data_IF_386940383364
#
_entry.id   IF_386940383364
#
_cell.length_a   1.000
_cell.length_b   1.000
_cell.length_c   1.000
_cell.angle_alpha   90.00
_cell.angle_beta   90.00
_cell.angle_gamma   90.00
#
_symmetry.space_group_name_H-M   'P 1'
#
loop_
_entity.id
_entity.type
_entity.pdbx_description
1 polymer ?
#
# COMPACT_ATOMS: atom_id res chain seq x y z
N UNK A 1 1.68 12.95 13.53
CA UNK A 1 2.95 13.33 12.87
C UNK A 1 2.08 13.16 11.45
N UNK A 2 2.18 14.15 10.82
CA UNK A 2 2.07 14.27 9.29
C UNK A 2 2.86 13.30 8.52
N UNK A 3 2.67 12.35 7.31
CA UNK A 3 3.93 11.58 7.06
C UNK A 3 4.58 12.49 6.23
N UNK A 4 5.57 12.44 5.78
CA UNK A 4 6.42 13.76 5.04
C UNK A 4 6.09 13.05 3.77
N UNK A 5 5.93 14.01 2.48
CA UNK A 5 4.71 13.02 1.25
C UNK A 5 6.36 12.60 0.69
N UNK A 6 7.58 13.03 0.88
CA UNK A 6 8.78 12.49 -0.66
C UNK A 6 9.04 10.89 0.27
N UNK A 7 9.03 10.39 1.39
CA UNK A 7 8.90 9.37 2.46
C UNK A 7 7.79 8.13 1.30
N UNK A 8 6.83 9.15 1.31
CA UNK A 8 5.31 7.92 0.82
C UNK A 8 5.60 7.83 -0.66
N UNK A 9 6.15 8.65 -1.49
CA UNK A 9 6.42 8.66 -2.58
C UNK A 9 7.84 7.61 -2.77
N UNK A 10 8.83 7.85 -2.30
CA UNK A 10 10.00 6.79 -1.89
C UNK A 10 9.84 5.37 -1.83
N UNK A 11 9.00 5.01 -0.84
CA UNK A 11 8.61 3.56 -0.58
C UNK A 11 7.29 3.49 -1.78
N UNK A 12 6.31 4.09 -2.47
CA UNK A 12 5.79 4.00 -3.25
C UNK A 12 6.59 3.24 -4.73
N UNK A 13 7.40 4.08 -5.21
CA UNK A 13 8.90 4.26 -6.00
C UNK A 13 9.36 2.64 -5.71
N UNK A 14 9.70 2.45 -4.90
CA UNK A 14 10.82 0.94 -4.57
C UNK A 14 9.87 -0.09 -4.67
N UNK A 15 8.56 0.20 -4.20
CA UNK A 15 7.32 -1.12 -4.34
C UNK A 15 7.11 -0.98 -5.83
N UNK A 16 6.83 -0.35 -6.80
CA UNK A 16 6.69 -0.25 -8.13
C UNK A 16 7.74 -0.73 -8.66
N UNK A 17 8.78 -0.69 -8.51
CA UNK A 17 9.84 -1.08 -9.49
C UNK A 17 10.10 -2.85 -8.66
N UNK A 18 9.79 -2.80 -7.55
CA UNK A 18 9.65 -4.54 -7.29
C UNK A 18 8.47 -4.94 -8.04
N UNK A 19 7.24 -4.35 -8.19
CA UNK A 19 6.23 -5.29 -9.28
C UNK A 19 6.72 -5.28 -9.98
N UNK A 20 7.34 -4.87 -10.93
CA UNK A 20 7.72 -5.04 -12.13
C UNK A 20 9.20 -6.29 -12.02
N UNK A 21 10.22 -5.94 -11.30
CA UNK A 21 11.00 -6.69 -11.31
C UNK A 21 11.22 -8.37 -10.17
N UNK A 22 10.70 -8.90 -11.36
CA UNK A 22 10.52 -10.57 -10.52
C UNK A 22 11.88 -11.11 -9.32
N UNK A 23 12.93 -10.78 -10.22
CA UNK A 23 14.16 -11.20 -9.38
C UNK A 23 14.76 -9.97 -8.83
N UNK A 24 15.19 -10.53 -7.12
CA UNK A 24 15.88 -9.90 -6.27
C UNK A 24 16.93 -9.26 -6.45
N UNK A 25 17.84 -9.93 -7.49
CA UNK A 25 19.49 -9.16 -7.55
C UNK A 25 19.05 -8.12 -8.63
N UNK A 26 18.43 -8.46 -9.92
CA UNK A 26 18.19 -6.94 -11.02
C UNK A 26 17.14 -6.11 -9.91
N UNK A 27 16.23 -6.56 -8.93
CA UNK A 27 15.90 -5.12 -8.22
C UNK A 27 16.88 -4.51 -7.49
N UNK A 28 17.48 -4.55 -6.52
CA UNK A 28 18.59 -4.36 -5.95
C UNK A 28 19.71 -3.41 -6.42
N UNK A 29 19.62 -3.37 -7.97
CA UNK A 29 20.70 -2.14 -8.77
C UNK A 29 19.39 -1.28 -8.56
N UNK A 30 18.38 -1.54 -8.96
CA UNK A 30 17.24 -0.64 -9.72
C UNK A 30 16.79 0.30 -7.84
N UNK A 31 17.01 -0.12 -6.95
CA UNK A 31 16.48 0.34 -5.40
C UNK A 31 17.66 0.98 -5.34
N UNK A 32 19.12 0.91 -5.87
CA UNK A 32 19.85 2.08 -5.08
C UNK A 32 19.90 3.26 -6.20
N UNK A 33 19.60 3.01 -7.04
CA UNK A 33 19.60 3.85 -8.28
C UNK A 33 18.35 4.87 -7.64
N UNK A 34 16.86 4.39 -7.55
CA UNK A 34 16.36 5.16 -6.73
C UNK A 34 16.19 6.04 -5.46
N UNK A 35 16.93 5.39 -4.66
CA UNK A 35 17.44 5.87 -3.95
C UNK A 35 18.92 7.45 -3.96
N UNK A 36 19.54 7.23 -4.82
CA UNK A 36 20.45 8.26 -5.19
C UNK A 36 19.70 9.41 -5.99
N UNK A 37 18.55 8.82 -6.48
CA UNK A 37 17.49 9.92 -6.88
C UNK A 37 16.97 11.01 -6.39
N UNK A 38 16.54 10.29 -4.62
CA UNK A 38 16.11 11.09 -3.51
C UNK A 38 16.71 11.59 -2.82
N UNK A 39 18.43 10.94 -2.63
CA UNK A 39 18.84 11.51 -1.66
C UNK A 39 19.68 12.79 -2.60
N UNK A 40 20.09 12.59 -3.98
CA UNK A 40 20.53 14.06 -4.69
C UNK A 40 19.74 15.37 -4.24
N UNK A 41 18.47 14.56 -4.50
CA UNK A 41 17.31 16.06 -3.86
C UNK A 41 16.93 16.27 -2.43
N UNK A 42 17.62 15.78 -1.32
CA UNK A 42 17.37 15.69 -0.50
C UNK A 42 17.31 17.22 0.56
N UNK A 43 18.13 18.15 -0.09
CA UNK A 43 18.71 19.26 0.60
C UNK A 43 18.01 20.56 -0.23
N UNK A 44 17.43 20.41 -1.25
CA UNK A 44 16.17 21.45 -2.21
C UNK A 44 15.25 21.91 -0.31
N UNK A 45 15.63 22.96 -0.49
CA UNK A 45 14.83 23.74 0.52
C UNK A 45 13.82 25.38 0.07
N UNK A 46 13.08 25.26 -1.09
CA UNK A 46 12.72 26.17 -1.49
C UNK A 46 11.20 25.07 -1.95
N UNK A 47 10.27 25.52 -1.58
CA UNK A 47 9.08 25.04 -0.75
C UNK A 47 8.52 24.48 -2.44
N UNK A 48 8.64 25.41 -3.48
CA UNK A 48 8.12 25.47 -5.09
C UNK A 48 8.78 24.65 -5.56
N UNK A 49 10.14 24.42 -5.32
CA UNK A 49 10.92 23.61 -6.14
C UNK A 49 10.45 22.05 -5.50
N UNK A 50 10.61 21.86 -3.88
CA UNK A 50 10.16 20.71 -3.33
C UNK A 50 8.77 20.21 -4.42
N UNK A 51 7.90 21.35 -4.32
CA UNK A 51 6.17 20.90 -4.81
C UNK A 51 6.51 20.44 -6.56
N UNK A 52 7.43 20.95 -6.86
CA UNK A 52 7.78 20.46 -8.60
C UNK A 52 8.12 19.29 -8.27
N UNK A 53 8.94 18.98 -7.76
CA UNK A 53 9.58 17.54 -8.15
C UNK A 53 9.08 15.98 -7.50
N UNK A 54 7.89 16.59 -6.13
CA UNK A 54 7.17 15.61 -5.98
C UNK A 54 5.84 16.07 -6.89
N UNK A 55 5.54 16.41 -7.89
CA UNK A 55 4.58 16.45 -8.54
C UNK A 55 5.47 15.40 -10.28
N UNK A 56 6.16 15.99 -10.03
CA UNK A 56 6.93 14.77 -11.41
C UNK A 56 7.23 13.52 -10.85
N UNK A 57 7.51 13.26 -9.72
CA UNK A 57 7.97 12.11 -9.29
C UNK A 57 6.49 11.18 -9.11
N UNK A 58 5.46 11.81 -8.80
CA UNK A 58 4.04 11.60 -9.32
C UNK A 58 3.78 11.35 -10.61
N UNK A 59 3.83 12.07 -11.18
CA UNK A 59 3.33 11.86 -12.92
C UNK A 59 4.44 10.33 -13.54
N UNK A 60 5.58 10.46 -12.86
CA UNK A 60 6.53 9.38 -13.44
C UNK A 60 6.21 7.78 -12.89
N UNK A 61 5.70 7.79 -11.70
CA UNK A 61 5.28 6.56 -11.01
C UNK A 61 3.77 6.08 -11.41
N UNK A 62 2.96 7.38 -11.88
CA UNK A 62 2.02 6.67 -12.37
C UNK A 62 1.46 6.67 -14.02
N UNK A 63 2.77 7.46 -14.70
CA UNK A 63 2.88 6.63 -16.37
C UNK A 63 3.64 5.11 -16.09
N UNK A 64 4.39 4.53 -15.11
CA UNK A 64 4.70 3.28 -14.74
C UNK A 64 4.48 2.13 -13.81
N UNK A 65 3.00 2.86 -13.42
CA UNK A 65 2.62 1.88 -12.87
C UNK A 65 2.33 0.68 -13.26
N UNK A 66 2.69 -0.34 -12.44
CA UNK A 66 2.17 -2.14 -13.07
C UNK A 66 0.57 -2.02 -12.81
N UNK A 67 0.05 -3.04 -14.30
CA UNK A 67 -1.37 -3.31 -14.13
C UNK A 67 -1.85 -3.87 -13.23
N UNK A 68 -1.04 -4.74 -12.74
CA UNK A 68 -1.45 -5.82 -11.53
C UNK A 68 -0.32 -5.90 -10.88
N UNK A 69 -0.15 -5.44 -9.54
CA UNK A 69 1.00 -5.01 -8.57
C UNK A 69 0.70 -5.86 -7.69
N UNK A 70 1.94 -6.14 -6.98
CA UNK A 70 1.74 -7.19 -5.71
C UNK A 70 1.05 -6.75 -4.49
N UNK A 71 0.14 -7.52 -4.08
CA UNK A 71 -0.74 -7.71 -3.06
C UNK A 71 0.05 -8.71 -2.05
N UNK A 72 -0.12 -8.70 -1.40
CA UNK A 72 0.07 -9.54 0.34
C UNK A 72 -0.95 -10.21 0.66
N UNK A 73 -1.26 -11.47 0.36
CA UNK A 73 -2.32 -12.82 0.64
C UNK A 73 -3.79 -11.64 1.28
N UNK A 74 -2.94 -11.32 2.49
CA UNK A 74 -4.01 -10.97 3.70
C UNK A 74 -4.37 -9.15 3.84
N UNK A 75 -3.50 -9.02 2.72
CA UNK A 75 -4.00 -7.29 2.45
C UNK A 75 -5.65 -7.20 2.00
N UNK A 76 -5.95 -6.22 1.92
CA UNK A 76 -7.07 -5.45 0.99
C UNK A 76 -6.58 -6.01 -0.50
N UNK A 77 -7.85 -6.48 -0.82
CA UNK A 77 -7.28 -7.27 -2.35
C UNK A 77 -6.44 -8.30 -2.77
N UNK A 78 -5.88 -8.96 -1.75
CA UNK A 78 -4.90 -9.93 -1.73
C UNK A 78 -5.99 -11.15 -1.92
N UNK A 79 -5.42 -12.13 -2.12
CA UNK A 79 -6.08 -13.31 -2.11
C UNK A 79 -6.41 -14.24 -0.92
N UNK A 80 -6.32 -14.30 0.14
CA UNK A 80 -6.69 -14.51 1.36
C UNK A 80 -6.90 -13.30 1.80
N UNK A 81 -8.05 -12.43 1.68
CA UNK A 81 -8.60 -11.11 2.04
C UNK A 81 -9.92 -11.51 2.70
N UNK A 82 -10.23 -11.25 3.95
CA UNK A 82 -11.47 -11.55 4.38
C UNK A 82 -12.42 -13.63 4.05
N UNK A 83 -10.86 -14.22 3.91
CA UNK A 83 -11.50 -15.65 3.30
C UNK A 83 -11.65 -16.32 4.80
N UNK A 84 -10.97 -15.94 6.27
CA UNK A 84 -11.38 -16.38 7.67
C UNK A 84 -12.26 -15.29 8.29
N UNK A 85 -12.87 -14.35 8.08
CA UNK A 85 -14.01 -13.11 9.54
C UNK A 85 -13.96 -13.82 10.39
N UNK A 86 -14.24 -13.29 11.52
CA UNK A 86 -14.41 -14.32 12.45
C UNK A 86 -16.04 -13.67 12.54
N UNK A 87 -17.17 -14.74 13.51
CA UNK A 87 -17.87 -14.46 13.62
C UNK A 87 -18.81 -12.96 14.40
N UNK A 88 -19.58 -12.40 13.64
CA UNK A 88 -19.81 -11.44 14.55
C UNK A 88 -20.68 -11.87 15.59
N UNK A 89 -20.23 -11.52 16.91
CA UNK A 89 -21.27 -11.48 18.21
C UNK A 89 -22.33 -11.21 18.11
N UNK A 90 -23.07 -11.98 17.59
CA UNK A 90 -24.74 -12.10 18.07
C UNK A 90 -25.16 -12.25 19.72
N UNK A 91 -26.36 -11.01 19.90
CA UNK A 91 -26.58 -11.36 21.24
C UNK A 91 -27.61 -12.52 20.77
N UNK A 92 -27.17 -12.99 21.90
CA UNK A 92 -28.13 -14.44 22.48
C UNK A 92 -29.16 -14.91 21.38
N UNK A 93 -28.81 -15.73 20.16
CA UNK A 93 -30.41 -16.16 20.14
C UNK A 93 -31.46 -16.60 21.45
N UNK A 94 -32.53 -15.61 21.25
CA UNK A 94 -33.84 -16.07 22.06
C UNK A 94 -34.55 -17.87 21.81
N UNK A 95 -33.93 -18.01 22.94
CA UNK A 95 -34.38 -19.74 22.68
C UNK A 95 -35.92 -19.85 21.95
N UNK A 96 -35.74 -20.29 21.09
CA UNK A 96 -37.30 -20.79 20.48
C UNK A 96 -38.00 -21.66 20.65
N UNK A 97 -37.42 -22.62 21.56
CA UNK A 97 -37.93 -23.53 22.66
C UNK A 97 -38.91 -22.73 24.03
N UNK A 98 -38.56 -21.55 24.25
CA UNK A 98 -39.55 -21.21 25.42
C UNK A 98 -40.90 -20.18 24.75
N UNK A 99 -41.02 -20.13 23.41
CA UNK A 99 -42.42 -19.86 23.13
C UNK A 99 -43.35 -20.49 23.74
N UNK A 100 -43.70 -20.29 24.99
CA UNK A 100 -44.77 -21.29 25.84
C UNK A 100 -46.09 -21.10 24.94
N UNK A 101 -46.86 -23.01 24.93
CA UNK A 101 -48.21 -23.03 24.53
C UNK A 101 -48.99 -22.53 25.97
N UNK A 102 -49.20 -21.37 25.32
CA UNK A 102 -50.13 -20.99 26.30
C UNK A 102 -51.78 -21.83 25.67
N UNK A 103 -52.32 -22.71 26.34
CA UNK A 103 -53.39 -23.18 26.13
C UNK A 103 -54.23 -22.77 27.65
#
# INVERSE_FOLDING_TARGET
MARHPALVLYKRALKLSLDWAVHRNLWRGQAVYIRSLFEANKNVRNPHEQRVLLQETEKLLEKWKHPDPYRAPTAPGGSKWERNLPVPILNEPQPQHLAKVEN
#
